data_IF_096324784599
#
_entry.id   IF_096324784599
#
_cell.length_a   1.000
_cell.length_b   1.000
_cell.length_c   1.000
_cell.angle_alpha   90.00
_cell.angle_beta   90.00
_cell.angle_gamma   90.00
#
_symmetry.space_group_name_H-M   'P 1'
#
loop_
_entity.id
_entity.type
_entity.pdbx_description
1 polymer ?
#
# COMPACT_ATOMS: atom_id res chain seq x y z
N UNK A 1 17.38 -4.19 -5.87
CA UNK A 1 16.72 -3.45 -4.68
C UNK A 1 15.76 -5.32 -4.33
N UNK A 2 15.84 -5.44 -3.09
CA UNK A 2 15.18 -6.26 -2.65
C UNK A 2 14.77 -7.26 -3.44
N UNK A 3 15.29 -8.48 -3.63
CA UNK A 3 14.51 -8.78 -4.55
C UNK A 3 13.59 -9.86 -4.72
N UNK A 4 12.64 -10.13 -3.76
CA UNK A 4 11.57 -10.68 -2.40
C UNK A 4 11.12 -10.32 -1.43
N UNK A 5 10.28 -9.14 -1.67
CA UNK A 5 9.50 -8.44 -0.94
C UNK A 5 8.69 -9.14 0.40
N UNK A 6 8.62 -10.55 -0.16
CA UNK A 6 7.79 -11.62 0.92
C UNK A 6 8.57 -12.44 1.48
N UNK A 7 9.92 -12.48 1.18
CA UNK A 7 10.38 -13.49 2.03
C UNK A 7 10.92 -12.82 3.17
N UNK A 8 11.27 -13.53 4.18
CA UNK A 8 11.96 -13.10 5.70
C UNK A 8 13.01 -12.46 5.45
N UNK A 9 13.23 -11.77 5.93
CA UNK A 9 14.55 -10.51 5.73
C UNK A 9 15.06 -10.76 7.27
N UNK A 10 16.20 -11.09 7.44
CA UNK A 10 16.81 -10.70 9.20
C UNK A 10 15.97 -9.58 9.65
N UNK A 11 16.34 -9.60 11.19
CA UNK A 11 15.86 -8.34 11.85
C UNK A 11 16.95 -7.17 11.75
N UNK A 12 18.25 -7.82 12.40
CA UNK A 12 19.63 -6.69 11.74
C UNK A 12 19.52 -6.46 10.32
N UNK A 13 20.03 -7.29 9.24
CA UNK A 13 19.48 -6.86 7.71
C UNK A 13 18.52 -5.82 7.40
N UNK A 14 17.55 -5.77 7.88
CA UNK A 14 16.44 -4.82 7.95
C UNK A 14 17.06 -3.69 8.51
N UNK A 15 17.44 -3.30 9.84
CA UNK A 15 17.83 -2.53 10.20
C UNK A 15 18.82 -1.60 10.02
N UNK A 16 19.72 -2.51 9.24
CA UNK A 16 20.70 -1.95 8.38
C UNK A 16 20.71 -1.09 7.32
N UNK A 17 19.41 -1.80 6.60
CA UNK A 17 18.71 -1.23 5.49
C UNK A 17 18.16 0.20 5.71
N UNK A 18 17.32 0.10 6.97
CA UNK A 18 16.59 1.24 7.15
C UNK A 18 17.85 2.64 7.84
N UNK A 19 18.65 1.88 8.43
CA UNK A 19 19.65 3.14 9.06
C UNK A 19 20.40 3.30 7.60
N UNK A 20 20.97 2.41 7.09
CA UNK A 20 21.36 3.38 6.04
C UNK A 20 20.60 4.32 4.89
N UNK A 21 19.38 4.06 4.56
CA UNK A 21 18.25 4.67 4.05
C UNK A 21 17.93 5.82 4.98
N UNK A 22 18.24 6.23 5.61
CA UNK A 22 18.26 7.32 6.62
C UNK A 22 19.49 8.12 6.41
N UNK A 23 20.36 7.95 6.50
CA UNK A 23 21.85 8.20 6.81
C UNK A 23 22.00 8.62 4.92
N UNK A 24 21.64 8.25 4.37
CA UNK A 24 22.17 8.38 2.82
C UNK A 24 21.87 9.39 1.94
N UNK A 25 21.15 10.64 1.83
CA UNK A 25 20.64 11.86 1.74
C UNK A 25 21.61 12.78 2.30
N UNK A 26 21.91 12.63 4.03
CA UNK A 26 22.87 13.25 4.27
C UNK A 26 24.59 13.19 4.09
N UNK A 27 24.70 12.15 4.02
CA UNK A 27 26.23 11.62 3.48
C UNK A 27 26.49 12.17 1.89
N UNK A 28 25.42 11.76 1.41
CA UNK A 28 25.75 12.51 -0.18
C UNK A 28 25.40 13.64 0.34
N UNK A 29 25.12 14.60 0.78
CA UNK A 29 25.34 15.89 0.22
C UNK A 29 26.69 16.28 1.65
N UNK A 30 26.81 16.11 2.23
CA UNK A 30 28.10 16.40 3.05
C UNK A 30 29.53 15.45 1.74
N UNK A 31 29.52 14.76 1.40
CA UNK A 31 30.19 14.11 0.82
C UNK A 31 30.61 15.37 -0.50
N UNK A 32 29.03 16.29 -1.09
CA UNK A 32 29.63 16.90 -2.63
C UNK A 32 29.64 18.33 -2.00
N UNK A 33 29.89 18.92 -0.52
CA UNK A 33 30.43 19.84 -0.21
C UNK A 33 31.43 20.88 -1.20
N UNK A 34 30.86 21.81 -1.81
CA UNK A 34 32.06 22.26 -2.88
C UNK A 34 31.71 22.40 -4.29
N UNK A 35 30.72 21.73 -4.25
CA UNK A 35 30.00 21.14 -5.63
C UNK A 35 29.22 22.30 -6.09
N UNK A 36 28.77 22.25 -7.43
CA UNK A 36 27.55 23.63 -7.88
C UNK A 36 26.48 23.01 -7.23
N UNK A 37 25.21 23.66 -7.27
CA UNK A 37 24.20 23.18 -6.16
C UNK A 37 23.04 22.40 -7.16
N UNK A 38 23.18 22.78 -8.56
CA UNK A 38 22.49 22.03 -9.54
C UNK A 38 22.78 20.66 -9.27
N UNK A 39 23.94 20.41 -9.06
CA UNK A 39 24.68 18.90 -9.23
C UNK A 39 24.02 18.34 -8.15
N UNK A 40 24.56 18.97 -7.09
CA UNK A 40 23.76 18.47 -5.93
C UNK A 40 22.56 17.97 -5.65
N UNK A 41 21.58 18.78 -6.19
CA UNK A 41 20.13 18.83 -6.19
C UNK A 41 19.40 17.18 -6.91
N UNK A 42 20.29 17.28 -8.19
CA UNK A 42 19.82 15.92 -9.06
C UNK A 42 20.08 14.95 -8.41
N UNK A 43 21.39 15.34 -7.95
CA UNK A 43 22.19 13.50 -7.21
C UNK A 43 21.40 13.55 -5.84
N UNK A 44 20.89 14.34 -4.99
CA UNK A 44 20.48 14.29 -3.64
C UNK A 44 18.96 14.12 -3.94
N UNK A 45 18.22 14.58 -4.84
CA UNK A 45 16.77 13.93 -4.93
C UNK A 45 16.54 12.46 -5.72
N UNK A 46 17.53 12.19 -6.67
CA UNK A 46 17.82 10.17 -6.78
C UNK A 46 17.86 9.48 -5.67
N UNK A 47 18.84 10.13 -5.32
CA UNK A 47 19.18 9.67 -3.38
C UNK A 47 18.17 9.32 -2.62
N UNK A 48 17.49 10.15 -2.67
CA UNK A 48 16.29 10.60 -1.54
C UNK A 48 15.05 9.47 -2.23
N UNK A 49 15.02 9.18 -3.21
CA UNK A 49 14.12 8.19 -4.02
C UNK A 49 14.24 6.85 -3.72
N UNK A 50 15.55 7.05 -3.62
CA UNK A 50 16.38 5.57 -3.40
C UNK A 50 16.30 5.34 -2.07
N UNK A 51 16.49 5.90 -0.85
CA UNK A 51 16.03 6.13 -0.06
C UNK A 51 15.00 5.71 0.57
N UNK A 52 13.75 6.04 -0.20
CA UNK A 52 12.50 5.89 0.36
C UNK A 52 12.22 4.57 -0.15
N UNK A 53 12.36 4.83 -1.31
CA UNK A 53 12.04 2.83 -2.09
C UNK A 53 12.93 1.70 -0.89
N UNK A 54 13.82 1.63 -0.31
CA UNK A 54 14.19 1.19 1.05
C UNK A 54 12.90 0.86 1.76
N UNK A 55 13.01 2.12 2.50
CA UNK A 55 11.61 1.94 3.51
C UNK A 55 10.66 1.66 3.02
N UNK A 56 10.43 1.81 1.82
CA UNK A 56 8.77 1.26 1.28
C UNK A 56 9.03 -0.73 1.40
N UNK A 57 9.97 -1.34 0.51
CA UNK A 57 10.11 -2.73 0.47
C UNK A 57 10.59 -3.12 1.70
N UNK A 58 11.35 -2.60 2.89
CA UNK A 58 11.33 -3.06 3.73
C UNK A 58 10.11 -3.16 5.09
N UNK A 59 9.35 -2.14 4.76
CA UNK A 59 7.48 -1.78 5.81
C UNK A 59 6.97 -2.96 4.71
N UNK A 60 6.74 -3.02 3.30
CA UNK A 60 6.11 -4.18 2.76
C UNK A 60 6.54 -5.29 3.19
N UNK A 61 7.92 -5.96 3.34
CA UNK A 61 8.30 -7.09 3.96
C UNK A 61 7.80 -7.29 5.60
N UNK A 62 8.12 -6.61 6.29
CA UNK A 62 7.40 -6.89 8.02
C UNK A 62 5.81 -6.88 7.45
N UNK A 63 5.18 -5.62 6.65
CA UNK A 63 3.77 -6.37 6.53
C UNK A 63 3.38 -7.74 6.02
N UNK A 64 4.11 -8.50 5.37
CA UNK A 64 4.53 -9.47 4.90
C UNK A 64 4.60 -10.96 5.81
N UNK A 65 5.29 -10.82 6.58
CA UNK A 65 5.73 -11.32 8.00
C UNK A 65 4.53 -11.34 8.41
N UNK A 66 3.87 -10.24 9.10
CA UNK A 66 2.85 -10.17 10.11
C UNK A 66 1.85 -11.06 9.47
N UNK A 67 1.22 -10.87 8.23
CA UNK A 67 0.45 -11.38 7.80
C UNK A 67 0.72 -12.81 7.01
N UNK A 68 2.02 -13.14 6.95
CA UNK A 68 2.18 -14.75 7.40
C UNK A 68 1.60 -15.54 8.39
N UNK A 69 2.08 -15.07 9.60
CA UNK A 69 1.63 -15.69 11.02
C UNK A 69 0.20 -15.66 10.94
N UNK A 70 -1.13 -14.73 10.39
CA UNK A 70 -2.07 -15.00 10.51
C UNK A 70 -2.84 -15.91 9.82
N UNK A 71 -2.15 -15.86 8.33
CA UNK A 71 -2.09 -16.90 7.35
C UNK A 71 -1.73 -18.20 7.40
N UNK A 72 -1.06 -18.73 8.58
CA UNK A 72 -0.77 -19.94 8.94
C UNK A 72 -2.07 -20.18 10.12
N UNK A 73 -2.24 -19.59 11.01
CA UNK A 73 -3.52 -19.69 11.90
C UNK A 73 -4.76 -19.95 11.59
N UNK A 74 -4.61 -21.58 11.21
CA UNK A 74 -6.38 -21.89 10.99
C UNK A 74 -7.54 -21.56 11.65
N UNK A 75 -7.40 -21.20 12.81
CA UNK A 75 -8.22 -21.18 14.12
C UNK A 75 -8.83 -19.61 13.91
N UNK A 76 -7.93 -18.50 13.30
CA UNK A 76 -7.80 -17.33 13.01
C UNK A 76 -8.48 -17.55 11.25
N UNK A 77 -8.19 -18.03 10.46
CA UNK A 77 -8.38 -18.16 8.67
C UNK A 77 -10.02 -18.55 9.20
N UNK A 78 -10.63 -19.85 9.92
CA UNK A 78 -11.84 -19.98 10.37
C UNK A 78 -13.04 -18.90 10.64
N UNK A 79 -12.60 -17.95 11.65
CA UNK A 79 -13.19 -16.86 12.20
C UNK A 79 -13.52 -15.82 10.97
N UNK A 80 -11.85 -15.72 9.95
CA UNK A 80 -11.94 -14.58 8.97
C UNK A 80 -13.13 -15.50 8.05
N UNK A 81 -12.97 -16.29 8.01
CA UNK A 81 -14.08 -16.76 6.88
C UNK A 81 -15.55 -16.66 7.15
N UNK A 82 -16.09 -16.95 8.80
CA UNK A 82 -17.22 -17.13 9.35
C UNK A 82 -17.67 -15.59 8.72
N UNK A 83 -16.41 -14.45 9.63
CA UNK A 83 -17.43 -13.40 9.77
C UNK A 83 -16.89 -12.89 7.94
N UNK A 84 -16.43 -12.85 6.66
CA UNK A 84 -15.94 -12.64 5.81
C UNK A 84 -17.71 -12.96 5.42
N UNK A 85 -18.15 -14.01 5.52
CA UNK A 85 -19.77 -14.72 5.06
C UNK A 85 -21.08 -13.92 5.72
N UNK A 86 -20.78 -12.65 6.36
CA UNK A 86 -21.67 -12.27 6.92
C UNK A 86 -21.69 -10.46 6.19
N UNK A 87 -20.56 -9.92 5.52
CA UNK A 87 -20.54 -8.95 4.59
C UNK A 87 -21.35 -8.89 3.52
N UNK A 88 -22.23 -7.77 3.72
CA UNK A 88 -23.03 -7.40 2.55
C UNK A 88 -22.27 -7.07 1.01
N UNK A 89 -21.97 -8.11 0.28
CA UNK A 89 -21.15 -8.10 -0.74
C UNK A 89 -22.22 -7.21 -1.82
N UNK A 90 -23.72 -7.44 -1.22
CA UNK A 90 -24.21 -6.77 -2.69
C UNK A 90 -24.50 -5.60 -2.70
N UNK A 91 -24.50 -4.74 -0.99
CA UNK A 91 -24.38 -3.49 -1.44
C UNK A 91 -23.11 -2.68 -1.45
N UNK A 92 -21.86 -3.73 -0.79
CA UNK A 92 -20.49 -3.19 -1.21
C UNK A 92 -20.46 -3.31 -2.71
N UNK A 93 -21.03 -3.91 -3.78
CA UNK A 93 -20.59 -4.09 -4.86
C UNK A 93 -21.51 -3.02 -5.92
N UNK A 94 -22.54 -2.74 -5.18
CA UNK A 94 -23.06 -1.82 -5.96
C UNK A 94 -23.20 -0.34 -5.40
N UNK A 95 -22.60 -0.13 -4.44
CA UNK A 95 -21.84 1.45 -4.17
C UNK A 95 -20.81 1.58 -5.09
N UNK A 96 -19.89 0.44 -5.30
CA UNK A 96 -18.57 0.63 -6.37
C UNK A 96 -18.56 0.51 -7.33
N UNK A 97 -19.76 -0.58 -7.94
CA UNK A 97 -20.44 0.08 -9.37
C UNK A 97 -20.83 1.21 -9.65
N UNK A 98 -21.65 2.15 -8.43
CA UNK A 98 -22.02 3.73 -8.67
C UNK A 98 -20.87 4.71 -8.79
N UNK A 99 -19.89 4.27 -7.88
CA UNK A 99 -18.73 5.08 -7.76
C UNK A 99 -17.81 5.67 -8.41
N UNK A 100 -17.00 3.92 -8.76
CA UNK A 100 -15.61 4.04 -9.37
C UNK A 100 -15.72 2.63 -10.80
N UNK A 101 -17.47 2.34 -11.16
CA UNK A 101 -17.73 1.95 -12.41
C UNK A 101 -16.91 0.41 -11.94
N UNK A 102 -16.79 -0.25 -11.04
CA UNK A 102 -16.41 -1.50 -10.90
C UNK A 102 -17.21 -2.53 -11.86
N UNK A 103 -16.61 -3.27 -12.55
CA UNK A 103 -17.03 -4.56 -13.09
C UNK A 103 -18.00 -5.37 -12.48
N UNK A 104 -19.70 -5.47 -12.36
CA UNK A 104 -19.65 -6.82 -11.45
C UNK A 104 -19.62 -7.94 -11.54
N UNK A 105 -19.08 -8.61 -12.58
CA UNK A 105 -18.41 -9.85 -13.07
C UNK A 105 -17.35 -10.20 -12.34
N UNK A 106 -16.52 -9.13 -12.50
CA UNK A 106 -14.96 -9.22 -12.41
C UNK A 106 -14.89 -9.34 -10.62
N UNK A 107 -15.89 -8.31 -9.89
CA UNK A 107 -15.77 -8.12 -8.65
C UNK A 107 -16.21 -9.51 -7.85
N UNK A 108 -17.37 -10.16 -8.44
CA UNK A 108 -17.88 -10.86 -8.14
C UNK A 108 -16.80 -12.35 -8.29
N UNK A 109 -16.43 -12.69 -9.09
CA UNK A 109 -15.10 -13.44 -9.44
C UNK A 109 -14.05 -13.78 -7.90
N UNK A 110 -13.41 -12.07 -8.23
CA UNK A 110 -12.50 -12.12 -6.77
C UNK A 110 -12.90 -11.82 -5.44
N UNK A 111 -14.20 -11.84 -5.72
CA UNK A 111 -14.61 -12.24 -3.97
C UNK A 111 -14.87 -13.88 -3.86
N UNK A 112 -15.36 -14.67 -4.91
CA UNK A 112 -15.22 -16.20 -5.09
C UNK A 112 -14.13 -16.31 -4.87
N UNK A 113 -12.79 -16.06 -5.68
CA UNK A 113 -11.68 -16.40 -5.47
C UNK A 113 -11.09 -16.32 -4.40
N UNK A 114 -11.17 -14.62 -3.62
CA UNK A 114 -10.75 -14.83 -2.13
C UNK A 114 -11.07 -15.92 -0.99
N UNK A 115 -12.57 -16.11 -1.24
CA UNK A 115 -13.36 -16.81 -0.25
C UNK A 115 -12.26 -18.19 -0.50
N UNK A 116 -12.37 -18.75 -1.83
CA UNK A 116 -11.96 -19.54 -2.06
C UNK A 116 -10.40 -19.76 -1.56
N UNK A 117 -9.36 -19.16 -1.59
CA UNK A 117 -7.85 -19.12 -1.55
C UNK A 117 -7.68 -19.08 0.48
N UNK A 118 -9.04 -18.21 0.89
CA UNK A 118 -8.95 -18.37 2.39
C UNK A 118 -9.17 -19.59 2.96
N UNK A 119 -10.29 -20.14 2.12
CA UNK A 119 -10.76 -21.89 2.67
C UNK A 119 -9.35 -22.69 2.24
N UNK A 120 -8.84 -22.69 1.50
CA UNK A 120 -7.79 -23.22 1.05
C UNK A 120 -6.36 -23.38 2.19
N UNK A 121 -6.46 -22.36 2.66
CA UNK A 121 -5.29 -21.77 4.07
C UNK A 121 -4.33 -21.63 3.08
N UNK A 122 -4.31 -21.42 1.75
CA UNK A 122 -3.20 -21.00 1.14
C UNK A 122 -2.06 -19.72 1.61
N UNK A 123 -0.91 -20.26 1.46
CA UNK A 123 0.49 -19.47 1.62
C UNK A 123 0.85 -17.98 1.63
N UNK A 124 0.86 -17.23 1.81
CA UNK A 124 1.24 -16.09 1.77
C UNK A 124 1.56 -16.00 -0.20
N UNK A 125 2.65 -16.37 0.00
CA UNK A 125 3.19 -16.80 -1.87
C UNK A 125 1.97 -17.05 -2.83
N UNK A 126 1.04 -17.97 -2.68
CA UNK A 126 -0.33 -18.30 -3.47
C UNK A 126 -0.76 -17.11 -3.43
N UNK A 127 -1.07 -16.32 -2.26
CA UNK A 127 -2.15 -15.17 -2.18
C UNK A 127 -1.64 -13.92 -2.93
N UNK A 128 -0.03 -13.91 -2.95
CA UNK A 128 0.81 -13.11 -3.61
C UNK A 128 0.44 -13.21 -5.40
N UNK A 129 1.10 -15.01 -5.91
CA UNK A 129 0.34 -15.06 -6.75
C UNK A 129 -1.28 -14.59 -7.48
N UNK A 130 -2.15 -14.85 -6.66
CA UNK A 130 -3.61 -14.25 -7.11
C UNK A 130 -3.62 -13.05 -7.24
N UNK A 131 -2.85 -12.06 -6.61
CA UNK A 131 -2.79 -10.96 -6.93
C UNK A 131 -2.26 -10.62 -7.89
N UNK A 132 -0.99 -10.74 -8.36
CA UNK A 132 -0.11 -10.78 -9.67
C UNK A 132 -1.46 -11.17 -10.63
N UNK A 133 -2.05 -12.30 -10.90
CA UNK A 133 -2.93 -12.58 -11.77
C UNK A 133 -3.72 -12.21 -11.74
N UNK A 134 -4.80 -11.18 -10.85
CA UNK A 134 -5.50 -10.04 -10.84
C UNK A 134 -5.25 -9.50 -11.66
N UNK A 135 -3.82 -8.17 -11.12
CA UNK A 135 -3.51 -7.33 -11.80
C UNK A 135 -3.27 -7.64 -13.29
N UNK A 136 -2.79 -8.85 -13.79
CA UNK A 136 -2.19 -8.94 -15.03
C UNK A 136 -3.56 -9.09 -15.74
N UNK A 137 -4.53 -10.21 -15.20
CA UNK A 137 -5.98 -9.91 -16.24
C UNK A 137 -6.44 -8.49 -16.11
N UNK A 138 -6.44 -7.64 -15.42
CA UNK A 138 -7.27 -6.54 -15.60
C UNK A 138 -6.36 -5.60 -16.56
N UNK A 139 -5.40 -5.43 -16.63
CA UNK A 139 -4.45 -4.69 -17.58
C UNK A 139 -3.96 -5.54 -18.62
N UNK A 140 -4.02 -6.99 -19.22
CA UNK A 140 -4.49 -7.45 -20.11
C UNK A 140 -4.72 -6.55 -21.76
N UNK A 141 -6.18 -6.30 -21.48
CA UNK A 141 -6.88 -5.19 -22.45
C UNK A 141 -5.97 -3.40 -22.90
N UNK A 142 -5.09 -3.15 -22.03
CA UNK A 142 -4.11 -2.27 -21.96
C UNK A 142 -2.80 -2.08 -22.65
N UNK A 143 -2.35 -3.38 -22.03
CA UNK A 143 -0.80 -3.66 -22.92
C UNK A 143 -0.17 -2.97 -24.10
N UNK A 144 0.69 -2.42 -24.46
CA UNK A 144 0.80 -1.71 -25.60
C UNK A 144 -0.27 -0.34 -25.70
N UNK A 145 -0.63 -0.09 -25.46
CA UNK A 145 -1.93 1.42 -25.22
C UNK A 145 -1.20 2.40 -24.42
N UNK A 146 -1.20 3.41 -25.21
CA UNK A 146 -0.85 4.66 -24.41
C UNK A 146 -1.22 5.04 -22.98
N UNK A 147 -2.93 4.56 -23.06
CA UNK A 147 -3.43 4.45 -21.69
C UNK A 147 -3.39 3.40 -20.32
N UNK A 148 -2.08 2.27 -20.58
CA UNK A 148 -1.76 1.76 -19.86
C UNK A 148 -1.43 2.16 -18.83
N UNK A 149 -0.54 3.45 -18.28
CA UNK A 149 -0.24 4.07 -17.03
C UNK A 149 -1.73 4.33 -15.97
N UNK A 150 -2.60 4.82 -17.00
CA UNK A 150 -3.71 5.42 -16.51
C UNK A 150 -4.51 4.35 -16.06
N UNK A 151 -4.87 3.37 -16.83
CA UNK A 151 -5.51 2.14 -15.91
C UNK A 151 -4.97 1.51 -15.22
N UNK A 152 -3.83 1.61 -15.12
CA UNK A 152 -3.17 1.27 -13.82
C UNK A 152 -3.05 1.57 -12.68
N UNK A 153 -3.22 3.32 -12.69
CA UNK A 153 -3.53 3.90 -11.36
C UNK A 153 -4.77 3.47 -10.95
N UNK A 154 -5.85 4.07 -12.06
CA UNK A 154 -7.63 3.50 -11.92
C UNK A 154 -7.78 1.94 -11.24
N UNK A 155 -6.74 1.10 -11.33
CA UNK A 155 -7.24 -0.17 -10.79
C UNK A 155 -6.73 0.09 -9.53
N UNK A 156 -5.56 0.57 -8.70
CA UNK A 156 -5.59 1.27 -7.23
C UNK A 156 -6.13 1.50 -6.60
N UNK A 157 -7.08 2.81 -7.46
CA UNK A 157 -8.22 3.31 -6.94
C UNK A 157 -9.37 2.69 -6.81
N UNK A 158 -9.70 1.68 -7.72
CA UNK A 158 -10.89 1.00 -7.91
C UNK A 158 -10.56 0.01 -6.47
N UNK A 159 -9.19 -0.64 -6.23
CA UNK A 159 -9.02 -1.95 -5.24
C UNK A 159 -9.04 -0.89 -4.04
N UNK A 160 -8.35 0.21 -3.83
CA UNK A 160 -8.63 0.80 -2.74
C UNK A 160 -10.24 1.07 -2.22
N UNK A 161 -10.63 1.44 -2.66
CA UNK A 161 -12.39 2.57 -2.62
C UNK A 161 -13.05 1.01 -2.19
N UNK A 162 -12.89 -0.23 -3.20
CA UNK A 162 -13.60 -1.31 -2.85
C UNK A 162 -13.56 -2.56 -1.71
N UNK A 163 -12.06 -2.50 -1.26
CA UNK A 163 -11.82 -3.34 -0.19
C UNK A 163 -12.01 -2.01 1.24
N UNK A 164 -11.91 -1.26 1.51
CA UNK A 164 -11.89 0.13 2.03
C UNK A 164 -13.82 -0.36 2.38
N UNK A 165 -14.64 -0.53 1.62
CA UNK A 165 -15.80 -0.91 1.94
C UNK A 165 -15.97 -2.12 2.61
N UNK A 166 -15.81 -2.72 2.42
CA UNK A 166 -15.31 -4.35 2.89
C UNK A 166 -15.02 -4.37 4.14
N UNK A 167 -13.37 -3.23 4.63
CA UNK A 167 -13.64 -3.07 5.68
C UNK A 167 -14.13 -2.15 6.70
N UNK A 168 -14.80 -1.17 6.10
CA UNK A 168 -16.11 -0.48 6.45
C UNK A 168 -17.24 -1.73 7.66
N UNK A 169 -17.40 -2.10 6.50
CA UNK A 169 -18.79 -3.46 6.55
C UNK A 169 -18.40 -4.71 7.99
N UNK A 170 -17.25 -5.07 7.84
CA UNK A 170 -16.41 -5.51 9.05
C UNK A 170 -16.33 -4.88 10.77
N UNK A 171 -15.82 -3.43 10.39
CA UNK A 171 -15.83 -2.59 11.51
C UNK A 171 -17.20 -2.20 11.75
N UNK A 172 -18.11 -1.80 10.96
CA UNK A 172 -19.51 -1.44 11.42
C UNK A 172 -20.47 -2.97 12.51
N UNK A 173 -20.36 -4.41 11.57
CA UNK A 173 -20.54 -5.48 12.22
C UNK A 173 -19.42 -6.02 13.43
N UNK A 174 -18.73 -4.81 14.13
CA UNK A 174 -17.62 -5.91 15.14
C UNK A 174 -17.23 -7.12 14.77
N UNK A 175 -16.33 -7.22 13.39
CA UNK A 175 -15.96 -8.38 13.18
C UNK A 175 -14.76 -9.01 14.33
N UNK A 176 -14.98 -10.52 14.75
CA UNK A 176 -14.14 -10.80 15.30
C UNK A 176 -12.43 -10.83 15.28
N UNK A 177 -12.64 -10.86 13.74
CA UNK A 177 -11.63 -11.24 12.76
C UNK A 177 -10.84 -10.05 12.09
N UNK A 178 -11.44 -8.68 12.48
CA UNK A 178 -11.46 -7.23 12.17
C UNK A 178 -9.91 -6.96 11.85
N UNK A 179 -8.93 -7.30 12.75
CA UNK A 179 -7.63 -6.91 13.16
C UNK A 179 -7.12 -7.96 12.15
N UNK A 180 -7.26 -8.66 11.87
CA UNK A 180 -6.85 -9.94 10.71
C UNK A 180 -6.80 -9.82 9.17
N UNK A 181 -8.15 -9.22 9.05
CA UNK A 181 -8.59 -8.31 7.47
C UNK A 181 -7.88 -6.90 7.30
N UNK A 182 -7.81 -5.99 8.46
CA UNK A 182 -7.06 -4.95 8.28
C UNK A 182 -5.75 -4.97 8.55
N UNK A 183 -4.92 -5.92 8.55
CA UNK A 183 -3.50 -6.31 8.49
C UNK A 183 -3.20 -7.17 7.05
N UNK A 184 -4.23 -7.84 6.42
CA UNK A 184 -4.07 -8.18 4.93
C UNK A 184 -4.50 -6.82 4.00
N UNK A 185 -5.61 -6.31 4.57
CA UNK A 185 -5.75 -4.82 3.99
C UNK A 185 -4.43 -3.92 3.23
N UNK A 186 -4.36 -3.57 4.76
CA UNK A 186 -2.62 -3.23 4.88
C UNK A 186 -1.64 -3.72 3.48
N UNK A 187 -1.54 -4.82 3.83
CA UNK A 187 -0.48 -5.69 2.94
C UNK A 187 -0.80 -5.65 1.57
N UNK A 188 -1.94 -5.55 0.81
CA UNK A 188 -2.61 -5.91 -0.38
C UNK A 188 -2.56 -4.50 -0.80
N UNK A 189 -2.54 -2.96 -0.48
CA UNK A 189 -2.38 -1.79 -0.57
C UNK A 189 -0.84 -1.67 -1.18
N UNK A 190 -0.02 -2.17 -0.27
CA UNK A 190 1.49 -1.88 -0.38
C UNK A 190 1.94 -2.90 -1.65
N UNK A 191 1.37 -4.24 -1.31
CA UNK A 191 1.33 -5.45 -2.58
C UNK A 191 0.68 -5.02 -3.97
N UNK A 192 -0.40 -4.64 -4.08
CA UNK A 192 -0.56 -4.11 -5.37
C UNK A 192 -0.01 -3.29 -5.76
N UNK A 193 0.25 -1.95 -5.02
CA UNK A 193 0.81 -0.74 -5.41
C UNK A 193 2.29 -0.93 -5.95
N UNK A 194 2.93 -2.02 -5.27
CA UNK A 194 4.29 -2.79 -6.10
C UNK A 194 4.35 -3.84 -7.07
N UNK A 195 2.89 -3.97 -7.10
CA UNK A 195 2.84 -4.98 -8.94
C UNK A 195 2.57 -3.79 -9.83
N UNK A 196 1.77 -3.08 -9.57
CA UNK A 196 1.42 -1.89 -10.31
C UNK A 196 2.53 -1.08 -10.88
N UNK A 197 3.25 -0.75 -9.95
CA UNK A 197 4.57 0.02 -10.17
C UNK A 197 5.68 -0.78 -11.00
N UNK A 198 6.09 -2.03 -10.90
CA UNK A 198 6.67 -3.07 -11.82
C UNK A 198 5.81 -2.88 -13.00
N UNK A 199 4.84 -3.07 -12.96
CA UNK A 199 3.96 -3.71 -14.35
C UNK A 199 4.34 -2.04 -15.32
N UNK A 200 3.88 -0.82 -14.84
CA UNK A 200 4.12 0.69 -15.00
C UNK A 200 5.59 0.52 -16.07
N UNK A 201 6.65 0.69 -15.07
CA UNK A 201 7.92 0.65 -15.32
C UNK A 201 8.35 -0.29 -16.79
N UNK A 202 8.14 -1.99 -16.45
CA UNK A 202 7.85 -2.98 -17.88
C UNK A 202 7.47 -1.89 -18.60
N UNK A 203 6.24 -1.41 -18.90
CA UNK A 203 5.43 -0.78 -20.03
C UNK A 203 5.80 0.27 -20.53
N UNK A 204 6.74 1.30 -19.54
CA UNK A 204 7.48 2.33 -19.83
C UNK A 204 8.98 2.64 -20.76
N UNK A 205 9.32 1.42 -20.35
CA UNK A 205 10.65 0.92 -19.99
C UNK A 205 11.89 2.03 -19.80
N UNK A 206 10.90 2.27 -18.02
CA UNK A 206 11.33 2.62 -17.11
C UNK A 206 12.06 1.72 -16.08
N UNK A 207 12.84 2.61 -14.76
CA UNK A 207 13.00 1.62 -13.90
C UNK A 207 11.71 1.71 -12.59
N UNK A 208 11.64 1.29 -12.01
CA UNK A 208 10.32 1.16 -10.68
C UNK A 208 10.55 2.57 -10.13
N UNK A 209 11.83 2.89 -9.61
CA UNK A 209 12.05 4.24 -8.88
C UNK A 209 11.90 5.26 -9.54
N UNK A 210 11.53 5.66 -11.14
CA UNK A 210 11.38 6.42 -11.96
C UNK A 210 10.11 7.09 -12.23
N UNK A 211 9.31 5.56 -12.50
CA UNK A 211 7.88 5.60 -12.00
C UNK A 211 7.20 6.79 -11.21
N UNK A 212 8.09 6.51 -10.02
CA UNK A 212 7.50 7.31 -8.65
C UNK A 212 8.14 8.44 -8.62
N UNK A 213 9.05 8.58 -9.36
CA UNK A 213 9.24 10.60 -9.21
C UNK A 213 8.28 11.05 -10.30
N UNK A 214 7.88 10.35 -11.15
CA UNK A 214 6.86 11.94 -12.26
C UNK A 214 5.67 12.20 -11.36
N UNK A 215 5.19 11.32 -10.27
CA UNK A 215 4.26 11.86 -9.49
C UNK A 215 4.32 13.30 -8.89
N UNK A 216 5.71 13.57 -8.40
CA UNK A 216 6.52 14.54 -7.94
C UNK A 216 6.83 15.67 -8.49
N UNK A 217 7.40 15.63 -10.11
CA UNK A 217 7.63 16.53 -10.91
C UNK A 217 6.13 16.88 -11.86
N UNK A 218 5.18 16.52 -11.18
CA UNK A 218 3.66 16.40 -11.97
C UNK A 218 3.28 17.98 -10.80
N UNK A 219 3.76 17.66 -9.35
CA UNK A 219 2.94 18.75 -8.28
C UNK A 219 3.97 20.00 -8.54
N UNK A 220 5.05 19.95 -9.05
CA UNK A 220 6.13 21.05 -9.36
C UNK A 220 5.55 22.00 -10.44
N UNK A 221 5.18 21.15 -11.76
CA UNK A 221 5.01 21.58 -12.62
C UNK A 221 3.28 23.24 -12.45
N UNK A 222 2.55 22.24 -11.66
CA UNK A 222 1.31 23.07 -11.49
C UNK A 222 1.31 24.37 -10.57
N UNK A 223 2.56 24.25 -10.11
CA UNK A 223 3.07 25.80 -9.33
C UNK A 223 3.53 27.14 -9.84
N UNK A 224 3.80 26.73 -11.18
CA UNK A 224 4.65 27.91 -12.15
C UNK A 224 3.59 28.91 -12.65
N UNK A 225 2.40 28.50 -12.44
CA UNK A 225 1.32 29.59 -13.04
C UNK A 225 0.21 30.60 -12.34
N UNK A 226 0.71 31.08 -11.28
CA UNK A 226 0.31 32.91 -10.84
C UNK A 226 1.49 32.93 -10.46
N UNK A 227 2.53 34.17 -11.25
CA UNK A 227 2.83 35.42 -10.56
C UNK A 227 2.42 36.58 -11.78
N UNK A 228 1.83 37.29 -11.33
CA UNK A 228 1.20 38.92 -11.47
C UNK A 228 0.52 39.39 -10.52
N UNK A 229 1.59 40.56 -9.74
CA UNK A 229 1.23 41.34 -8.41
C UNK A 229 0.45 41.16 -7.36
N UNK A 230 1.41 41.38 -6.33
CA UNK A 230 1.31 42.06 -4.66
C UNK A 230 2.36 41.99 -3.84
N UNK A 231 3.26 43.09 -3.59
CA UNK A 231 4.26 42.35 -2.59
C UNK A 231 3.69 42.85 -1.36
N UNK A 232 4.36 42.77 -0.12
CA UNK A 232 4.28 41.56 0.67
C UNK A 232 4.19 41.58 2.21
N UNK A 233 3.47 40.54 2.78
CA UNK A 233 4.07 40.65 4.43
C UNK A 233 3.11 39.29 4.95
N UNK A 234 3.83 38.47 5.69
CA UNK A 234 3.78 38.00 7.15
C UNK A 234 4.80 37.09 7.84
N UNK A 235 5.26 36.69 8.79
CA UNK A 235 5.86 35.11 9.35
C UNK A 235 5.05 34.47 9.82
N UNK A 236 4.73 32.74 9.26
CA UNK A 236 5.02 31.60 10.63
C UNK A 236 5.32 30.56 10.43
N UNK A 237 6.39 30.15 10.90
CA UNK A 237 6.78 29.28 11.35
C UNK A 237 5.76 27.99 11.44
N UNK A 238 5.75 26.92 11.07
CA UNK A 238 5.31 25.59 11.49
C UNK A 238 6.37 23.92 10.89
N UNK A 239 6.39 23.70 11.82
CA UNK A 239 7.48 22.32 12.06
C UNK A 239 6.09 21.02 11.41
N UNK A 240 6.30 20.17 10.48
CA UNK A 240 5.96 19.32 10.15
C UNK A 240 6.03 18.20 10.96
N UNK A 241 5.93 17.47 11.88
CA UNK A 241 6.29 16.11 12.65
C UNK A 241 5.54 15.23 11.60
N UNK A 242 5.89 14.32 11.08
CA UNK A 242 5.31 13.04 10.17
C UNK A 242 5.75 11.74 11.18
N UNK A 243 4.44 11.50 12.43
CA UNK A 243 4.34 9.99 13.21
C UNK A 243 3.42 9.25 12.07
N UNK A 244 4.54 8.21 11.66
CA UNK A 244 3.17 7.35 11.45
C UNK A 244 3.94 5.68 11.97
N UNK A 245 4.45 5.78 12.60
CA UNK A 245 4.22 4.77 14.07
C UNK A 245 3.72 4.41 15.26
N UNK A 246 2.00 5.44 14.98
CA UNK A 246 0.99 4.91 16.11
C UNK A 246 0.19 3.89 15.58
N UNK A 247 0.11 3.57 14.40
CA UNK A 247 -1.08 2.85 13.59
C UNK A 247 -1.16 1.36 14.12
N UNK A 248 0.62 0.96 14.71
CA UNK A 248 1.12 -0.54 14.94
C UNK A 248 0.50 -0.77 16.60
N UNK A 249 0.32 0.60 17.56
CA UNK A 249 0.15 0.01 18.53
C UNK A 249 -1.36 0.33 19.11
N UNK A 250 -1.97 0.27 18.48
CA UNK A 250 -3.79 0.30 18.37
C UNK A 250 -4.13 -0.91 18.32
N UNK A 251 -3.42 -1.76 17.19
CA UNK A 251 -3.91 -3.09 17.19
C UNK A 251 -3.81 -4.57 18.10
N UNK A 252 -2.65 -4.01 19.06
CA UNK A 252 -1.75 -4.54 20.36
C UNK A 252 -2.84 -4.36 21.63
N UNK A 253 -3.47 -3.68 21.80
CA UNK A 253 -4.66 -2.70 22.45
C UNK A 253 -5.76 -3.43 22.71
N UNK A 254 -6.16 -3.97 21.36
CA UNK A 254 -7.40 -4.59 21.01
C UNK A 254 -7.73 -6.23 21.17
N UNK A 255 -6.20 -6.79 21.47
CA UNK A 255 -6.59 -8.25 22.09
C UNK A 255 -6.28 -8.51 23.55
N UNK A 256 -6.84 -7.75 24.61
CA UNK A 256 -6.58 -7.58 25.85
C UNK A 256 -8.02 -6.98 26.42
N UNK A 257 -9.15 -7.04 25.97
CA UNK A 257 -10.11 -6.98 26.81
C UNK A 257 -10.95 -7.84 27.16
N UNK A 258 -10.83 -8.25 28.42
CA UNK A 258 -12.16 -9.21 29.24
C UNK A 258 -13.71 -8.07 28.71
N UNK A 259 -14.36 -9.85 28.35
CA UNK A 259 -15.84 -9.16 28.15
C UNK A 259 -16.34 -9.15 29.21
N UNK A 260 -16.81 -8.01 29.98
CA UNK A 260 -17.53 -7.97 30.91
C UNK A 260 -19.01 -8.26 30.79
N UNK A 261 -19.81 -9.16 30.94
CA UNK A 261 -21.38 -9.64 30.71
C UNK A 261 -22.43 -8.64 31.20
N UNK A 262 -23.14 -7.80 30.57
CA UNK A 262 -23.93 -7.03 30.66
C UNK A 262 -24.86 -8.10 31.77
N UNK A 263 -25.17 -8.01 32.67
CA UNK A 263 -26.55 -8.22 33.62
C UNK A 263 -27.48 -7.73 33.39
N UNK A 264 -28.65 -7.93 32.74
CA UNK A 264 -29.85 -7.59 32.57
C UNK A 264 -30.82 -7.80 33.63
N UNK A 265 -31.28 -7.54 34.70
CA UNK A 265 -32.40 -7.49 35.69
C UNK A 265 -33.54 -5.95 34.87
#
# INVERSE_FOLDING_TARGET
LIPDVLRPIPSSLTQAIRNFAKGLESWLSSAMQGCPSDMIEIKVSAVAAFAQTLRRYTSLNHLAQAARAVLQNSVQINQMLADLNRVDFHNVQEQASWVCQCDGSLVARLEADFKATLQQQNSLEQWAAWLKAVVATVLKPYQGRPNFTTAARQLLLKWSFYSSMVIRDLTLRSAASFGSFHLIRLLYDEYMFYLIEHQVALATGETPIAVMGEVRKSEVSSNEFEMTNGTPNNNNNSSSNNNNTDQLHVLQEMHQRPTKGINLA
#
